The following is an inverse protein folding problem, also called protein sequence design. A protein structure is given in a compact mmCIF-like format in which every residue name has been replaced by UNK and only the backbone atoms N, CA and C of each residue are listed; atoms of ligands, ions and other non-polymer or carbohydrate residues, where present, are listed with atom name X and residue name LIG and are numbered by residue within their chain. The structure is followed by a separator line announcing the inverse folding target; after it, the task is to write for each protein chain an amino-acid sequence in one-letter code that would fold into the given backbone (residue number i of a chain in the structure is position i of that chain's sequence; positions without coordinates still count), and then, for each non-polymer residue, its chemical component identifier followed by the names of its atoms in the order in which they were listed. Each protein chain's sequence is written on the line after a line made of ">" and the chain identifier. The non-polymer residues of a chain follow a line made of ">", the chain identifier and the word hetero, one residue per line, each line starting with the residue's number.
data_IF_509279251118
#
_entry.id   IF_509279251118
#
_cell.length_a   1.000
_cell.length_b   1.000
_cell.length_c   1.000
_cell.angle_alpha   90.00
_cell.angle_beta   90.00
_cell.angle_gamma   90.00
#
_symmetry.space_group_name_H-M   'P 1'
#
loop_
_entity.id
_entity.type
_entity.pdbx_description
1 polymer ?
#
# COMPACT_ATOMS: atom_id res chain seq x y z
N UNK A 1 -5.46 27.30 29.68
CA UNK A 1 -5.50 26.40 28.12
C UNK A 1 -4.08 26.57 28.30
N UNK A 2 -3.62 25.63 27.08
CA UNK A 2 -2.46 25.27 26.85
C UNK A 2 -2.39 26.20 25.32
N UNK A 3 -1.38 27.40 25.39
CA UNK A 3 -1.50 28.16 24.55
C UNK A 3 -0.01 27.45 23.48
N UNK A 4 -0.34 27.23 22.16
CA UNK A 4 0.94 27.12 21.11
C UNK A 4 2.57 27.65 21.26
N UNK A 5 3.56 26.86 21.75
CA UNK A 5 4.31 27.32 21.79
C UNK A 5 5.11 28.28 20.64
N UNK A 6 5.00 27.75 19.58
CA UNK A 6 5.35 28.17 18.14
C UNK A 6 4.75 29.74 17.71
N UNK A 7 3.23 29.83 17.88
CA UNK A 7 2.71 30.84 17.53
C UNK A 7 1.67 31.91 18.58
N UNK A 8 1.95 30.89 20.13
CA UNK A 8 1.26 31.66 20.96
C UNK A 8 -0.65 31.94 20.91
N UNK A 9 -0.73 31.23 19.50
CA UNK A 9 -2.47 30.81 19.89
C UNK A 9 -2.88 30.12 20.60
N UNK A 10 -4.20 30.11 21.22
CA UNK A 10 -4.91 30.11 21.95
C UNK A 10 -5.48 28.50 21.37
N UNK A 11 -5.94 28.46 19.76
CA UNK A 11 -6.33 27.57 19.07
C UNK A 11 -5.32 25.91 19.11
N UNK A 12 -5.68 25.37 20.40
CA UNK A 12 -4.71 24.61 20.54
C UNK A 12 -6.29 22.96 21.05
N UNK A 13 -5.94 22.35 20.63
CA UNK A 13 -6.74 21.00 20.93
C UNK A 13 -5.99 19.97 21.09
N UNK A 14 -5.97 18.64 22.15
CA UNK A 14 -5.16 17.80 22.45
C UNK A 14 -6.04 16.34 21.01
N UNK A 15 -5.29 15.67 20.66
CA UNK A 15 -5.61 14.61 19.82
C UNK A 15 -4.84 13.35 20.22
N UNK A 16 -4.86 12.24 21.06
CA UNK A 16 -4.38 11.22 21.13
C UNK A 16 -2.67 11.62 22.16
N UNK A 17 -2.57 11.99 22.74
CA UNK A 17 -1.96 12.31 23.75
C UNK A 17 -0.34 13.69 23.29
N UNK A 18 -1.51 14.00 22.16
CA UNK A 18 -0.59 15.25 21.66
C UNK A 18 -0.97 16.71 21.13
N UNK A 19 -0.67 17.66 21.94
CA UNK A 19 -1.27 18.99 21.25
C UNK A 19 -1.52 19.11 20.26
N UNK A 20 -2.41 19.60 19.35
CA UNK A 20 -1.59 20.29 17.96
C UNK A 20 -2.88 21.56 17.85
N UNK A 21 -2.05 22.13 17.44
CA UNK A 21 -2.29 23.84 16.83
C UNK A 21 -3.30 23.97 15.80
N UNK A 22 -4.55 24.33 15.58
CA UNK A 22 -5.08 24.75 14.22
C UNK A 22 -4.72 25.55 13.55
N UNK A 23 -3.84 27.08 14.02
CA UNK A 23 -3.25 28.05 13.50
C UNK A 23 -1.94 27.78 12.81
N UNK A 24 -0.99 27.06 13.55
CA UNK A 24 0.28 26.51 12.80
C UNK A 24 0.09 25.23 12.17
N UNK A 25 -0.56 24.40 12.87
CA UNK A 25 -0.76 22.66 12.87
C UNK A 25 0.85 21.89 13.02
N UNK A 26 1.69 22.60 13.96
CA UNK A 26 2.25 22.00 14.74
C UNK A 26 1.85 21.48 15.69
N UNK A 27 2.59 20.51 15.75
CA UNK A 27 1.78 19.33 17.11
C UNK A 27 3.10 18.74 18.21
N UNK A 28 3.11 19.16 19.57
CA UNK A 28 3.82 18.63 20.84
C UNK A 28 3.27 17.61 21.64
N UNK A 29 4.07 17.55 22.50
CA UNK A 29 3.94 16.99 23.82
C UNK A 29 3.50 17.75 24.81
N UNK A 30 2.54 17.61 25.95
CA UNK A 30 2.98 17.64 27.30
C UNK A 30 4.38 17.49 28.01
N UNK A 31 5.28 18.85 28.40
CA UNK A 31 6.68 18.32 28.36
C UNK A 31 7.56 18.97 27.50
N UNK A 32 7.14 18.82 26.45
CA UNK A 32 8.42 19.76 25.29
C UNK A 32 7.92 21.07 25.53
N UNK A 33 8.44 21.80 25.83
CA UNK A 33 9.13 23.61 25.71
C UNK A 33 9.92 23.79 24.85
N UNK A 34 9.70 25.59 24.61
CA UNK A 34 10.37 25.54 23.39
C UNK A 34 11.83 25.59 23.49
N UNK A 35 13.03 24.32 23.45
CA UNK A 35 14.71 24.41 23.82
C UNK A 35 15.16 24.54 22.07
N UNK A 36 15.87 25.55 22.35
CA UNK A 36 16.35 25.77 21.40
C UNK A 36 17.17 25.18 20.47
N UNK A 37 16.74 25.46 18.73
CA UNK A 37 17.93 24.16 18.56
C UNK A 37 19.28 24.68 18.35
N UNK A 38 20.27 22.96 18.26
CA UNK A 38 21.18 22.93 17.32
C UNK A 38 22.43 22.08 17.82
N UNK A 39 22.07 20.92 17.30
CA UNK A 39 23.28 19.71 17.26
C UNK A 39 23.82 19.04 18.64
N UNK A 40 23.34 17.75 18.81
CA UNK A 40 24.09 16.97 19.36
C UNK A 40 23.30 15.40 19.90
N UNK A 41 23.41 14.37 19.23
CA UNK A 41 23.34 13.15 19.08
C UNK A 41 22.81 12.56 21.02
N UNK A 42 21.63 11.89 20.37
CA UNK A 42 21.03 10.65 21.02
C UNK A 42 20.16 10.01 20.47
N UNK A 43 20.52 9.07 19.45
CA UNK A 43 19.92 7.53 19.84
C UNK A 43 18.63 7.37 20.05
N UNK A 44 16.94 8.10 19.52
CA UNK A 44 16.03 7.02 18.77
C UNK A 44 15.74 7.50 17.74
N UNK A 45 15.30 6.59 16.96
CA UNK A 45 14.68 7.26 16.09
C UNK A 45 13.77 8.02 15.12
N UNK A 46 13.88 9.42 14.94
CA UNK A 46 12.84 10.42 14.54
C UNK A 46 12.34 9.46 14.07
N UNK A 47 11.18 9.57 13.28
CA UNK A 47 10.37 9.69 11.81
C UNK A 47 11.17 9.53 10.46
N UNK A 48 12.47 9.22 9.95
CA UNK A 48 12.89 9.67 9.08
C UNK A 48 11.76 9.91 7.75
N UNK A 49 12.62 10.90 7.28
CA UNK A 49 11.72 11.33 5.95
C UNK A 49 11.38 9.95 5.40
N UNK A 50 10.00 9.32 5.26
CA UNK A 50 10.29 8.06 4.95
C UNK A 50 10.13 7.67 3.55
N UNK A 51 11.31 7.74 3.36
CA UNK A 51 12.08 7.04 1.73
C UNK A 51 10.37 6.14 1.93
N UNK A 52 9.26 6.28 1.35
CA UNK A 52 8.31 5.53 0.89
C UNK A 52 9.06 4.23 0.73
N UNK A 53 9.33 3.36 1.26
CA UNK A 53 10.39 2.12 1.19
C UNK A 53 9.16 1.44 -0.25
N UNK A 54 9.62 1.94 -1.35
CA UNK A 54 9.42 1.99 -2.54
C UNK A 54 8.01 1.32 -2.78
N UNK A 55 7.09 1.02 -2.55
CA UNK A 55 6.07 0.16 -2.03
C UNK A 55 5.92 -0.44 -3.17
N UNK A 56 6.21 -1.38 -3.74
CA UNK A 56 5.92 -1.94 -4.88
C UNK A 56 4.90 -1.88 -5.44
N UNK A 57 4.95 -0.62 -6.43
CA UNK A 57 3.74 -0.79 -7.40
C UNK A 57 2.63 -1.66 -7.30
N UNK A 58 1.69 -1.53 -7.55
CA UNK A 58 0.13 -2.38 -7.04
C UNK A 58 -0.01 -3.48 -7.99
N UNK A 59 0.25 -2.94 -9.51
CA UNK A 59 0.91 -3.74 -10.62
C UNK A 59 1.61 -4.63 -10.15
N UNK A 60 3.24 -4.33 -9.82
CA UNK A 60 4.10 -5.62 -9.38
C UNK A 60 3.94 -6.48 -8.76
N UNK A 61 3.16 -6.29 -7.37
CA UNK A 61 2.50 -7.04 -6.26
C UNK A 61 1.21 -7.96 -7.02
N UNK A 62 0.85 -7.29 -8.09
CA UNK A 62 -0.38 -8.15 -8.91
C UNK A 62 0.32 -9.22 -9.70
N UNK A 63 1.59 -8.52 -10.79
CA UNK A 63 2.40 -9.26 -11.46
C UNK A 63 3.12 -10.62 -11.08
N UNK A 64 3.34 -10.06 -9.74
CA UNK A 64 4.19 -11.58 -8.93
C UNK A 64 3.23 -12.72 -8.54
N UNK A 65 1.84 -12.59 -8.32
CA UNK A 65 0.68 -13.19 -7.65
C UNK A 65 0.25 -14.18 -8.93
N UNK A 66 -0.03 -13.19 -9.99
CA UNK A 66 0.39 -13.90 -11.10
C UNK A 66 0.90 -14.87 -11.52
N UNK A 67 2.15 -14.41 -11.56
CA UNK A 67 3.13 -15.58 -11.72
C UNK A 67 3.46 -16.99 -10.64
N UNK A 68 2.93 -16.28 -9.37
CA UNK A 68 2.70 -17.70 -8.95
C UNK A 68 1.69 -18.48 -9.05
N UNK A 69 0.73 -18.01 -9.24
CA UNK A 69 -0.46 -19.05 -10.05
C UNK A 69 -0.35 -19.57 -10.86
N UNK A 70 0.57 -18.93 -11.93
CA UNK A 70 0.98 -19.55 -13.48
C UNK A 70 1.82 -20.35 -12.85
N UNK A 71 3.11 -20.58 -12.41
CA UNK A 71 3.43 -20.72 -11.70
C UNK A 71 3.35 -22.29 -10.76
N UNK A 72 2.28 -22.19 -10.15
CA UNK A 72 2.15 -23.76 -9.40
C UNK A 72 0.68 -24.22 -10.20
N UNK A 73 -0.12 -23.58 -11.16
CA UNK A 73 -0.64 -24.44 -11.84
C UNK A 73 -0.53 -24.57 -12.81
N UNK A 74 0.62 -24.79 -13.63
CA UNK A 74 1.68 -24.71 -15.07
C UNK A 74 1.33 -24.48 -16.14
N UNK A 75 0.90 -22.85 -16.32
CA UNK A 75 0.72 -22.06 -17.12
C UNK A 75 -0.62 -21.30 -17.77
N UNK A 76 -1.69 -22.38 -16.73
CA UNK A 76 -2.66 -21.78 -16.94
C UNK A 76 -3.64 -22.17 -15.42
N UNK A 77 -4.29 -21.17 -15.05
CA UNK A 77 -5.38 -20.90 -13.83
C UNK A 77 -6.61 -20.23 -14.11
N UNK A 78 -7.19 -20.47 -13.15
CA UNK A 78 -8.54 -20.26 -13.09
C UNK A 78 -9.15 -19.81 -11.30
N UNK A 79 -9.30 -18.16 -11.77
CA UNK A 79 -9.95 -18.05 -10.56
C UNK A 79 -10.95 -18.27 -9.79
N UNK A 80 -12.07 -18.74 -10.39
CA UNK A 80 -12.96 -19.54 -9.90
C UNK A 80 -12.83 -21.07 -8.97
N UNK A 81 -11.42 -21.77 -9.10
CA UNK A 81 -11.51 -22.81 -8.85
C UNK A 81 -10.02 -22.83 -7.79
N UNK A 82 -9.26 -21.14 -7.95
CA UNK A 82 -8.37 -21.37 -7.01
C UNK A 82 -8.62 -20.15 -5.91
N UNK A 83 -8.47 -20.86 -4.58
CA UNK A 83 -8.66 -20.47 -3.48
C UNK A 83 -8.14 -18.82 -3.15
N UNK A 84 -9.02 -18.15 -3.03
CA UNK A 84 -8.54 -16.65 -2.73
C UNK A 84 -7.69 -16.45 -1.32
N UNK A 85 -6.74 -16.55 -1.19
CA UNK A 85 -6.14 -16.45 0.35
C UNK A 85 -6.15 -14.68 0.36
N UNK A 86 -6.97 -14.71 1.44
CA UNK A 86 -7.24 -13.24 2.23
C UNK A 86 -5.31 -12.38 2.41
N UNK A 87 -5.04 -11.51 1.53
CA UNK A 87 -4.66 -10.50 2.20
C UNK A 87 -4.21 -9.28 1.67
N UNK A 88 -3.12 -8.69 1.58
CA UNK A 88 -3.06 -7.11 0.85
C UNK A 88 -3.79 -6.56 -0.53
N UNK A 89 -3.98 -7.83 -0.88
CA UNK A 89 -5.08 -7.26 -3.23
C UNK A 89 -6.12 -8.22 -2.73
N UNK A 90 -6.83 -7.18 -2.89
CA UNK A 90 -8.32 -8.03 -2.93
C UNK A 90 -8.35 -8.56 -4.57
N UNK A 91 -9.39 -9.56 -4.32
CA UNK A 91 -9.67 -10.34 -5.94
C UNK A 91 -10.38 -9.59 -6.67
N UNK A 92 -11.34 -8.77 -6.23
CA UNK A 92 -11.55 -7.41 -7.75
C UNK A 92 -10.77 -6.98 -7.74
N UNK A 93 -9.14 -6.36 -7.48
CA UNK A 93 -8.60 -5.37 -8.25
C UNK A 93 -7.77 -6.61 -8.68
N UNK A 94 -7.25 -7.39 -7.98
CA UNK A 94 -6.68 -8.69 -9.48
C UNK A 94 -7.47 -9.34 -10.43
N UNK A 95 -8.47 -9.44 -10.44
CA UNK A 95 -9.91 -9.27 -11.62
C UNK A 95 -9.83 -7.98 -12.70
N UNK A 96 -10.03 -7.14 -12.39
CA UNK A 96 -9.97 -5.63 -12.67
C UNK A 96 -8.20 -6.02 -13.60
N UNK A 97 -7.20 -6.17 -12.94
CA UNK A 97 -5.83 -6.52 -13.61
C UNK A 97 -5.84 -7.26 -14.58
N UNK A 98 -6.54 -8.62 -14.44
CA UNK A 98 -6.66 -9.05 -15.38
C UNK A 98 -7.19 -9.26 -16.86
N UNK A 99 -7.94 -8.46 -16.62
CA UNK A 99 -9.01 -8.15 -17.82
C UNK A 99 -7.97 -6.89 -18.07
N UNK A 100 -7.35 -6.02 -17.74
CA UNK A 100 -6.54 -4.81 -17.99
C UNK A 100 -5.03 -6.06 -19.22
N UNK A 101 -4.79 -6.89 -18.33
CA UNK A 101 -3.92 -7.37 -19.11
C UNK A 101 -4.52 -8.78 -20.38
N UNK A 102 -5.10 -8.99 -20.57
CA UNK A 102 -5.99 -9.65 -21.47
C UNK A 102 -6.21 -8.22 -22.88
N UNK A 103 -6.66 -7.00 -22.56
CA UNK A 103 -7.40 -6.24 -23.19
C UNK A 103 -5.40 -5.67 -23.90
N UNK A 104 -4.22 -5.75 -23.07
CA UNK A 104 -3.27 -5.69 -23.32
C UNK A 104 -2.44 -6.52 -24.33
N UNK A 105 -3.34 -7.80 -24.82
CA UNK A 105 -2.99 -9.15 -25.42
C UNK A 105 -1.62 -9.82 -24.05
N UNK A 106 -1.55 -9.22 -23.08
CA UNK A 106 -0.09 -10.03 -22.08
C UNK A 106 -0.73 -10.86 -21.42
N UNK A 107 -1.89 -11.35 -21.68
CA UNK A 107 -2.58 -12.18 -20.85
C UNK A 107 -3.78 -12.84 -22.22
N UNK A 108 -3.87 -14.27 -22.60
CA UNK A 108 -5.31 -14.57 -23.06
C UNK A 108 -5.77 -15.22 -22.27
N UNK A 109 -7.47 -15.03 -22.56
CA UNK A 109 -8.33 -15.90 -21.83
C UNK A 109 -9.51 -16.76 -22.43
N UNK A 110 -9.64 -17.91 -21.78
CA UNK A 110 -10.41 -18.95 -22.72
C UNK A 110 -11.29 -19.60 -22.10
N UNK A 111 -11.95 -19.46 -22.30
CA UNK A 111 -13.93 -19.52 -21.49
C UNK A 111 -14.03 -20.85 -22.01
N UNK A 112 -13.70 -22.13 -20.94
CA UNK A 112 -14.84 -23.20 -20.96
C UNK A 112 -16.28 -23.54 -21.17
N UNK A 113 -16.72 -24.75 -21.53
CA UNK A 113 -17.81 -25.36 -22.26
C UNK A 113 -18.83 -25.35 -20.56
N UNK A 114 -18.07 -25.17 -19.60
CA UNK A 114 -18.72 -24.61 -18.05
C UNK A 114 -19.03 -23.41 -17.80
N UNK A 115 -18.18 -22.52 -18.70
CA UNK A 115 -18.53 -21.09 -18.15
C UNK A 115 -17.32 -20.49 -17.69
N UNK A 116 -16.43 -21.07 -17.18
CA UNK A 116 -14.94 -20.82 -16.53
C UNK A 116 -13.99 -20.17 -17.06
N UNK A 117 -13.43 -19.23 -16.65
CA UNK A 117 -12.11 -18.27 -17.43
C UNK A 117 -10.94 -19.01 -16.92
N UNK A 118 -10.50 -19.00 -18.03
CA UNK A 118 -8.97 -19.73 -17.57
C UNK A 118 -7.77 -18.50 -18.31
N UNK A 119 -6.76 -18.39 -17.48
CA UNK A 119 -5.82 -17.37 -17.44
C UNK A 119 -4.52 -18.09 -18.36
N UNK A 120 -4.08 -17.76 -18.99
CA UNK A 120 -2.53 -18.09 -20.04
C UNK A 120 -2.25 -16.94 -20.34
N UNK A 121 -0.19 -16.94 -20.21
CA UNK A 121 0.35 -16.08 -20.37
C UNK A 121 0.49 -16.71 -22.13
N UNK A 122 0.43 -15.64 -23.39
CA UNK A 122 0.46 -15.87 -24.33
C UNK A 122 2.27 -15.51 -24.68
N UNK A 123 2.89 -17.10 -25.00
CA UNK A 123 3.77 -17.07 -25.53
C UNK A 123 5.21 -18.14 -24.45
N UNK A 124 4.29 -18.87 -23.35
CA UNK A 124 4.68 -20.24 -22.61
C UNK A 124 3.87 -21.29 -23.72
N UNK A 125 4.88 -21.45 -24.72
CA UNK A 125 4.66 -23.22 -25.32
C UNK A 125 5.31 -23.55 -24.39
N UNK A 126 4.60 -24.41 -23.59
CA UNK A 126 4.98 -25.49 -23.36
C UNK A 126 6.62 -25.94 -22.97
#
# INVERSE_FOLDING_TARGET
>A
MPNCPFCSSDEVYDHLFTWRCKRCKNIWKEGEGPDRSTGGESSFPGPSPTIRKKTEPLETRMEKRLDIYLTRSGGKFCLATTPWQAGDISEELFRRYLQRCVKNRALAEEKDHYGRIWYRRPGTKN
#
